data_IF_383201977409
#
_entry.id   IF_383201977409
#
_cell.length_a   1.000
_cell.length_b   1.000
_cell.length_c   1.000
_cell.angle_alpha   90.00
_cell.angle_beta   90.00
_cell.angle_gamma   90.00
#
_symmetry.space_group_name_H-M   'P 1'
#
loop_
_entity.id
_entity.type
_entity.pdbx_description
1 polymer ?
#
# COMPACT_ATOMS: atom_id res chain seq x y z
N UNK A 1 -1.67 -16.91 -8.63
CA UNK A 1 -2.98 -16.55 -9.38
C UNK A 1 -3.72 -15.75 -8.01
N UNK A 2 -3.71 -15.92 -7.04
CA UNK A 2 -4.89 -15.50 -5.86
C UNK A 2 -4.33 -14.03 -5.44
N UNK A 3 -3.43 -13.76 -5.12
CA UNK A 3 -2.43 -12.34 -5.23
C UNK A 3 -2.91 -11.71 -6.23
N UNK A 4 -2.84 -11.71 -7.78
CA UNK A 4 -3.42 -11.18 -8.90
C UNK A 4 -4.62 -11.03 -8.65
N UNK A 5 -5.44 -11.99 -8.54
CA UNK A 5 -7.15 -12.16 -8.32
C UNK A 5 -7.34 -10.75 -7.10
N UNK A 6 -6.70 -10.83 -5.87
CA UNK A 6 -7.52 -9.62 -5.14
C UNK A 6 -6.52 -8.03 -5.61
N UNK A 7 -6.06 -8.09 -6.55
CA UNK A 7 -5.61 -6.95 -6.76
C UNK A 7 -5.94 -6.24 -8.04
N UNK A 8 -6.44 -7.57 -8.79
CA UNK A 8 -7.57 -6.98 -9.88
C UNK A 8 -8.94 -6.45 -9.43
N UNK A 9 -9.50 -7.15 -8.21
CA UNK A 9 -11.03 -6.89 -7.80
C UNK A 9 -10.77 -5.61 -7.42
N UNK A 10 -9.41 -4.87 -6.84
CA UNK A 10 -9.41 -3.69 -6.47
C UNK A 10 -9.52 -2.94 -7.33
N UNK A 11 -8.58 -3.14 -8.19
CA UNK A 11 -8.33 -2.51 -9.39
C UNK A 11 -9.68 -2.48 -10.37
N UNK A 12 -10.19 -3.20 -10.34
CA UNK A 12 -11.63 -2.96 -10.55
C UNK A 12 -12.72 -2.02 -9.96
N UNK A 13 -12.29 -2.02 -8.73
CA UNK A 13 -13.41 -0.83 -7.93
C UNK A 13 -12.81 -0.20 -8.18
N UNK A 14 -11.64 0.73 -8.45
CA UNK A 14 -11.28 2.14 -8.69
C UNK A 14 -11.34 2.36 -10.05
N UNK A 15 -11.65 1.67 -10.92
CA UNK A 15 -11.96 1.81 -12.43
C UNK A 15 -13.40 1.80 -12.53
N UNK A 16 -13.99 1.26 -11.55
CA UNK A 16 -16.16 1.23 -11.77
C UNK A 16 -16.51 2.52 -11.06
N UNK A 17 -15.43 2.82 -9.60
CA UNK A 17 -15.93 3.67 -8.96
C UNK A 17 -16.82 5.08 -9.20
N UNK A 18 -16.29 6.16 -10.43
CA UNK A 18 -16.83 6.59 -10.81
C UNK A 18 -18.14 6.53 -11.66
N UNK A 19 -18.39 5.34 -12.20
CA UNK A 19 -19.44 4.82 -12.71
C UNK A 19 -20.40 4.55 -12.03
N UNK A 20 -20.28 3.81 -10.55
CA UNK A 20 -20.92 3.34 -9.86
C UNK A 20 -21.75 4.77 -8.97
N UNK A 21 -20.64 5.71 -8.88
CA UNK A 21 -21.17 6.72 -8.40
C UNK A 21 -22.28 7.38 -8.95
N UNK A 22 -22.03 7.81 -10.69
CA UNK A 22 -22.73 8.49 -11.44
C UNK A 22 -24.38 8.18 -11.50
N UNK A 23 -24.46 6.09 -11.13
CA UNK A 23 -25.65 6.26 -11.34
C UNK A 23 -26.03 5.40 -9.58
N UNK A 24 -25.51 5.41 -8.87
CA UNK A 24 -25.91 5.01 -7.44
C UNK A 24 -25.34 6.48 -6.22
N UNK A 25 -24.94 7.36 -6.46
CA UNK A 25 -24.46 8.18 -5.33
C UNK A 25 -23.71 8.30 -4.57
N UNK A 26 -24.20 8.45 -3.04
CA UNK A 26 -23.47 7.96 -2.14
C UNK A 26 -23.22 6.32 -2.11
N UNK A 27 -24.74 5.80 -2.65
CA UNK A 27 -24.97 4.17 -2.50
C UNK A 27 -23.94 3.72 -3.34
N UNK A 28 -22.86 3.99 -4.16
CA UNK A 28 -22.10 3.46 -4.64
C UNK A 28 -20.96 2.43 -3.97
N UNK A 29 -20.78 3.18 -2.29
CA UNK A 29 -20.30 2.39 -1.44
C UNK A 29 -20.81 0.65 -1.44
N UNK A 30 -21.83 0.80 -1.83
CA UNK A 30 -22.52 -0.69 -1.45
C UNK A 30 -21.60 -1.86 -2.56
N UNK A 31 -22.01 -1.79 -3.78
CA UNK A 31 -20.98 -2.51 -5.08
C UNK A 31 -19.49 -2.50 -4.52
N UNK A 32 -19.01 -1.49 -4.32
CA UNK A 32 -17.86 -0.87 -4.28
C UNK A 32 -16.93 -2.35 -2.92
N UNK A 33 -17.90 -1.68 -1.43
CA UNK A 33 -17.45 -2.51 -0.33
C UNK A 33 -17.91 -4.10 -0.85
N UNK A 34 -18.84 -4.74 -1.73
CA UNK A 34 -18.67 -6.00 -2.24
C UNK A 34 -17.84 -6.34 -3.24
N UNK A 35 -17.44 -5.93 -3.59
CA UNK A 35 -15.63 -6.12 -4.57
C UNK A 35 -14.62 -6.51 -3.69
N UNK A 36 -14.70 -5.54 -2.20
CA UNK A 36 -13.37 -5.82 -1.39
C UNK A 36 -13.88 -6.79 -0.65
N UNK A 37 -15.23 -7.27 -0.10
CA UNK A 37 -15.42 -8.37 0.69
C UNK A 37 -15.28 -10.02 -0.44
N UNK A 38 -15.58 -9.60 -1.80
CA UNK A 38 -15.22 -10.39 -2.69
C UNK A 38 -13.36 -11.02 -2.61
N UNK A 39 -12.83 -9.76 -2.74
CA UNK A 39 -11.65 -10.15 -2.23
C UNK A 39 -10.31 -10.56 -1.26
N UNK A 40 -11.57 -10.21 0.32
CA UNK A 40 -11.27 -10.92 1.55
C UNK A 40 -11.68 -12.79 1.42
N UNK A 41 -12.75 -12.84 0.70
CA UNK A 41 -13.14 -14.19 0.79
C UNK A 41 -12.42 -15.18 -0.24
N UNK A 42 -11.41 -14.25 -1.46
CA UNK A 42 -10.88 -15.17 -1.86
C UNK A 42 -9.66 -15.00 -1.23
N UNK A 43 -8.92 -14.10 -0.63
CA UNK A 43 -7.61 -14.74 0.41
C UNK A 43 -7.96 -15.44 1.16
N UNK A 44 -9.41 -14.91 1.94
CA UNK A 44 -9.57 -15.82 2.80
C UNK A 44 -9.49 -17.69 2.75
N UNK A 45 -9.89 -17.88 1.76
CA UNK A 45 -9.48 -19.77 1.50
C UNK A 45 -8.28 -19.87 1.64
N UNK A 46 -6.94 -18.66 1.55
CA UNK A 46 -5.80 -19.84 1.33
C UNK A 46 -5.30 -19.38 2.53
N UNK A 47 -5.87 -18.64 3.50
CA UNK A 47 -5.33 -18.87 4.80
C UNK A 47 -5.00 -20.05 5.55
N UNK A 48 -5.57 -21.41 5.56
CA UNK A 48 -4.67 -22.61 5.50
C UNK A 48 -3.40 -22.94 5.12
N UNK A 49 -3.13 -22.91 3.60
CA UNK A 49 -2.23 -22.86 3.03
C UNK A 49 -1.09 -21.73 3.47
N UNK A 50 -1.49 -20.97 4.27
CA UNK A 50 -0.39 -19.70 4.68
C UNK A 50 -0.05 -20.61 5.87
N UNK A 51 -0.77 -20.49 6.72
CA UNK A 51 -0.79 -21.32 8.21
C UNK A 51 0.05 -22.91 8.08
N UNK A 52 0.17 -23.14 7.20
CA UNK A 52 1.36 -24.53 6.40
C UNK A 52 2.62 -24.42 6.32
N UNK A 53 2.86 -23.19 6.11
CA UNK A 53 4.06 -22.82 6.13
C UNK A 53 4.23 -22.75 4.06
N UNK A 54 3.42 -22.55 3.46
CA UNK A 54 3.06 -22.77 1.97
C UNK A 54 2.86 -20.91 1.44
N UNK A 55 3.37 -19.90 1.09
CA UNK A 55 3.38 -18.63 0.99
C UNK A 55 2.97 -18.77 -0.56
N UNK A 56 1.81 -17.83 -0.90
CA UNK A 56 1.62 -17.64 -2.16
C UNK A 56 2.48 -16.04 -2.63
N UNK A 57 2.57 -16.73 -4.01
CA UNK A 57 3.44 -16.01 -4.82
C UNK A 57 3.02 -15.74 -6.61
N UNK A 58 3.23 -15.04 -6.59
CA UNK A 58 3.42 -14.36 -8.04
C UNK A 58 4.41 -13.38 -8.32
N UNK A 59 4.94 -14.19 -9.47
CA UNK A 59 6.06 -12.74 -9.93
C UNK A 59 6.06 -12.60 -11.77
N UNK A 60 6.38 -11.37 -12.01
CA UNK A 60 6.08 -11.05 -13.52
C UNK A 60 7.45 -9.86 -13.76
N UNK A 61 8.64 -10.37 -14.74
CA UNK A 61 9.42 -9.32 -14.71
C UNK A 61 8.73 -8.05 -15.59
N UNK A 62 9.09 -7.12 -14.84
CA UNK A 62 8.74 -5.34 -15.70
C UNK A 62 9.50 -4.79 -16.13
N UNK A 63 10.43 -4.97 -15.98
CA UNK A 63 11.64 -4.12 -16.40
C UNK A 63 12.98 -4.71 -16.16
N UNK A 64 13.47 -5.38 -17.28
CA UNK A 64 14.85 -5.91 -17.32
C UNK A 64 15.69 -4.79 -17.15
N UNK A 65 17.28 -5.33 -16.68
CA UNK A 65 17.87 -4.21 -16.60
C UNK A 65 17.80 -3.35 -15.97
N UNK A 66 17.33 -2.62 -14.93
CA UNK A 66 16.43 -1.79 -14.84
C UNK A 66 17.42 -0.68 -13.86
N UNK A 67 18.22 -1.13 -13.04
CA UNK A 67 19.57 -0.57 -12.37
C UNK A 67 20.47 -0.84 -12.44
N UNK A 68 21.02 -1.93 -13.11
CA UNK A 68 21.91 -2.56 -13.29
C UNK A 68 22.45 -3.50 -14.52
N UNK A 69 23.00 -3.85 -15.04
CA UNK A 69 23.37 -5.11 -15.94
C UNK A 69 22.85 -6.69 -15.02
N UNK A 70 21.64 -7.44 -15.30
CA UNK A 70 21.14 -8.65 -14.02
C UNK A 70 20.40 -8.40 -13.08
N UNK A 71 19.99 -7.09 -13.15
CA UNK A 71 19.27 -6.57 -11.76
C UNK A 71 17.55 -6.26 -12.51
N UNK A 72 16.86 -6.79 -12.72
CA UNK A 72 15.61 -6.47 -13.10
C UNK A 72 14.76 -5.92 -11.82
N UNK A 73 13.49 -5.47 -12.58
CA UNK A 73 12.84 -5.02 -11.38
C UNK A 73 11.33 -6.24 -11.64
N UNK A 74 10.86 -6.51 -10.81
CA UNK A 74 10.01 -7.58 -11.28
C UNK A 74 8.63 -7.32 -10.22
N UNK A 75 7.61 -7.02 -10.87
CA UNK A 75 6.20 -7.14 -10.19
C UNK A 75 5.84 -8.81 -9.32
N UNK A 76 6.81 -8.52 -8.52
CA UNK A 76 6.31 -9.60 -7.10
C UNK A 76 5.64 -9.65 -5.99
N UNK A 77 4.70 -10.42 -6.08
CA UNK A 77 3.86 -10.49 -4.87
C UNK A 77 4.17 -11.97 -4.27
N UNK A 78 3.75 -11.68 -2.61
CA UNK A 78 4.21 -12.62 -1.86
C UNK A 78 3.01 -12.57 -0.63
N UNK A 79 2.32 -13.60 -0.45
CA UNK A 79 1.28 -13.93 0.32
C UNK A 79 2.17 -14.56 1.55
N UNK A 80 2.89 -14.35 2.97
CA UNK A 80 2.79 -15.22 3.89
C UNK A 80 1.60 -14.36 5.12
N UNK A 81 2.25 -15.41 6.51
CA UNK A 81 1.08 -15.02 6.77
C UNK A 81 1.07 -13.54 7.54
N UNK A 82 1.97 -12.88 7.73
CA UNK A 82 1.61 -11.52 8.06
C UNK A 82 1.12 -10.78 6.69
N UNK A 83 1.71 -10.61 5.50
CA UNK A 83 0.93 -10.22 4.50
C UNK A 83 -0.23 -10.58 4.26
N UNK A 84 -0.78 -12.15 3.93
CA UNK A 84 -2.11 -12.20 4.04
C UNK A 84 -3.14 -11.69 5.32
N UNK A 85 -2.32 -11.32 6.77
CA UNK A 85 -3.02 -10.80 7.71
C UNK A 85 -3.47 -9.67 7.84
N UNK A 86 -2.15 -9.13 7.36
CA UNK A 86 -2.96 -7.56 7.01
C UNK A 86 -3.61 -7.09 5.77
N UNK A 87 -3.46 -7.89 4.81
CA UNK A 87 -4.15 -7.78 3.44
C UNK A 87 -6.04 -8.09 3.63
N UNK A 88 -6.01 -8.89 4.86
CA UNK A 88 -7.41 -9.48 5.16
C UNK A 88 -8.01 -8.13 5.93
N UNK A 89 -6.70 -7.80 6.80
CA UNK A 89 -7.10 -6.42 7.91
C UNK A 89 -7.79 -5.35 6.86
N UNK A 90 -7.12 -5.10 6.15
CA UNK A 90 -7.17 -3.46 5.43
C UNK A 90 -8.73 -4.05 4.57
N UNK A 91 -8.47 -5.48 3.83
CA UNK A 91 -9.89 -5.47 2.84
C UNK A 91 -11.29 -5.61 3.70
N UNK A 92 -11.29 -5.82 5.15
CA UNK A 92 -12.52 -6.05 6.13
C UNK A 92 -12.45 -4.68 6.30
N UNK A 93 -11.46 -3.73 7.14
CA UNK A 93 -12.00 -2.23 7.38
C UNK A 93 -12.21 -1.65 6.47
N UNK A 94 -11.51 -1.55 5.16
CA UNK A 94 -12.47 -0.72 3.80
C UNK A 94 -13.40 -0.81 3.45
N UNK A 95 -13.74 -2.35 3.55
CA UNK A 95 -15.17 -2.70 3.10
C UNK A 95 -15.99 -2.19 3.94
N UNK A 96 -16.00 -1.87 5.55
CA UNK A 96 -16.56 -1.44 6.45
C UNK A 96 -16.96 0.09 6.21
N UNK A 97 -15.49 0.59 6.14
CA UNK A 97 -15.55 2.23 5.39
C UNK A 97 -16.29 2.39 4.48
N UNK A 98 -16.32 1.34 3.19
CA UNK A 98 -17.58 1.90 2.45
C UNK A 98 -19.16 1.31 2.33
N UNK A 99 -19.32 0.65 3.43
CA UNK A 99 -20.62 0.33 3.78
C UNK A 99 -20.78 1.31 4.22
N UNK A 100 -20.42 1.98 5.51
CA UNK A 100 -20.70 3.35 6.34
C UNK A 100 -20.62 4.14 5.52
N UNK A 101 -19.75 4.47 4.52
CA UNK A 101 -19.78 5.87 3.42
C UNK A 101 -21.22 6.01 2.87
N UNK A 102 -21.68 4.86 2.29
CA UNK A 102 -22.91 5.11 1.65
C UNK A 102 -23.86 5.21 2.54
N UNK A 103 -23.85 5.46 3.83
CA UNK A 103 -24.77 5.20 4.33
C UNK A 103 -24.57 7.08 5.26
N UNK A 104 -23.26 7.78 5.57
CA UNK A 104 -23.15 8.64 6.16
C UNK A 104 -22.90 9.85 4.98
N UNK A 105 -22.64 9.44 3.67
CA UNK A 105 -22.54 10.65 2.60
C UNK A 105 -23.71 11.13 2.56
N UNK A 106 -23.69 12.68 2.10
CA UNK A 106 -24.61 13.25 1.52
C UNK A 106 -24.45 13.31 -0.12
N UNK A 107 -25.71 13.05 -1.09
CA UNK A 107 -25.52 13.30 -2.38
C UNK A 107 -25.27 14.59 -2.53
N UNK A 108 -23.75 14.65 -3.69
CA UNK A 108 -23.42 15.68 -3.52
C UNK A 108 -22.42 15.44 -4.87
N UNK A 109 -21.70 16.45 -6.03
CA UNK A 109 -20.55 16.22 -6.78
C UNK A 109 -19.17 15.53 -6.11
N UNK A 110 -18.83 15.52 -4.75
CA UNK A 110 -17.65 15.52 -4.40
C UNK A 110 -17.26 13.82 -3.99
N UNK A 111 -18.88 12.98 -4.30
CA UNK A 111 -19.02 11.52 -3.97
C UNK A 111 -17.88 11.01 -5.12
N UNK A 112 -17.80 11.31 -6.37
CA UNK A 112 -17.10 10.57 -7.47
C UNK A 112 -15.44 10.63 -6.93
N UNK A 113 -14.75 11.67 -6.48
CA UNK A 113 -14.05 12.01 -6.02
C UNK A 113 -13.30 10.90 -4.89
N UNK A 114 -14.72 11.22 -3.96
CA UNK A 114 -14.25 10.43 -2.68
C UNK A 114 -13.66 9.01 -2.99
N UNK A 115 -14.54 8.12 -3.61
CA UNK A 115 -14.98 6.70 -3.91
C UNK A 115 -13.60 6.65 -4.87
N UNK A 116 -13.33 7.09 -5.66
CA UNK A 116 -12.55 7.19 -6.49
C UNK A 116 -11.04 7.06 -5.44
N UNK A 117 -10.59 8.25 -4.62
CA UNK A 117 -9.32 8.22 -3.96
C UNK A 117 -9.53 7.07 -3.00
N UNK A 118 -10.62 6.98 -1.99
CA UNK A 118 -10.60 6.00 -1.46
C UNK A 118 -9.88 3.92 -1.70
N UNK A 119 -11.04 4.22 -2.98
CA UNK A 119 -10.58 2.87 -3.92
C UNK A 119 -9.38 2.29 -3.96
N UNK A 120 -8.61 3.61 -4.61
CA UNK A 120 -7.36 3.98 -5.15
C UNK A 120 -6.08 3.58 -4.08
N UNK A 121 -7.01 4.30 -2.62
CA UNK A 121 -6.00 3.76 -1.30
C UNK A 121 -5.63 2.48 -0.81
N UNK A 122 -6.91 1.83 -0.98
CA UNK A 122 -7.11 0.28 -0.31
C UNK A 122 -5.99 -0.17 -1.72
N UNK A 123 -6.51 -0.08 -2.93
CA UNK A 123 -5.15 -0.74 -3.93
C UNK A 123 -3.68 -0.65 -3.60
N UNK A 124 -4.07 0.69 -3.23
CA UNK A 124 -2.39 0.83 -2.90
C UNK A 124 -1.86 0.29 -1.88
N UNK A 125 -2.29 0.42 -0.54
CA UNK A 125 -2.49 -0.70 0.68
C UNK A 125 -2.32 -2.03 0.69
N UNK A 126 -2.82 -2.84 -0.52
CA UNK A 126 -2.49 -4.44 -0.75
C UNK A 126 -1.28 -4.19 -1.55
N UNK A 127 -1.19 -3.65 -2.73
CA UNK A 127 -0.25 -3.59 -3.14
C UNK A 127 1.17 -3.08 -2.05
N UNK A 128 1.47 -2.83 -1.23
CA UNK A 128 2.55 -2.38 0.19
C UNK A 128 2.57 -3.96 0.74
N UNK A 129 1.65 -4.27 1.07
CA UNK A 129 1.25 -5.12 2.21
C UNK A 129 1.67 -6.69 1.51
N UNK A 130 1.82 -6.89 0.35
CA UNK A 130 1.67 -7.81 -0.69
C UNK A 130 3.09 -8.08 -1.68
N UNK A 131 3.58 -6.59 -1.71
CA UNK A 131 4.95 -6.71 -2.55
C UNK A 131 6.00 -7.69 -1.93
N UNK A 132 6.81 -8.59 -2.77
CA UNK A 132 7.76 -8.82 -2.64
C UNK A 132 9.20 -8.20 -3.60
N UNK A 133 8.56 -6.93 -4.13
CA UNK A 133 9.87 -6.27 -4.88
C UNK A 133 10.17 -4.95 -4.42
N UNK A 134 11.11 -4.66 -3.67
CA UNK A 134 11.56 -3.30 -3.18
C UNK A 134 11.26 -1.80 -3.67
N UNK A 135 11.57 -1.80 -4.97
CA UNK A 135 10.98 -1.18 -5.50
C UNK A 135 9.78 -0.79 -5.61
N UNK A 136 8.77 -1.75 -6.26
CA UNK A 136 7.07 -1.74 -6.09
C UNK A 136 6.84 -1.53 -4.97
N UNK A 137 7.47 -1.92 -3.26
CA UNK A 137 6.79 -1.59 -2.25
C UNK A 137 7.35 0.23 -1.78
N UNK A 138 8.11 0.33 -2.55
CA UNK A 138 8.67 2.11 -2.05
C UNK A 138 7.60 2.82 -3.01
N UNK A 139 7.15 2.01 -4.35
CA UNK A 139 5.89 3.08 -5.37
C UNK A 139 4.56 2.80 -4.36
N UNK A 140 4.33 1.71 -4.14
CA UNK A 140 3.17 1.63 -3.21
C UNK A 140 3.07 2.02 -1.90
N UNK A 141 4.56 2.40 -1.11
CA UNK A 141 4.34 3.35 -0.17
C UNK A 141 4.09 4.97 -0.02
N UNK A 142 4.48 4.94 -1.13
CA UNK A 142 3.95 6.81 -1.94
C UNK A 142 2.69 7.09 -2.54
N UNK A 143 2.32 5.52 -2.97
CA UNK A 143 0.75 6.20 -3.40
C UNK A 143 0.02 6.44 -1.99
N UNK A 144 0.38 5.39 -1.19
CA UNK A 144 -0.49 5.54 0.49
C UNK A 144 -0.14 6.60 0.64
N UNK A 145 0.75 7.42 0.59
CA UNK A 145 1.44 9.14 0.93
C UNK A 145 -0.12 9.78 0.13
N UNK A 146 0.13 10.03 -0.90
CA UNK A 146 -0.45 10.50 -2.30
C UNK A 146 -2.03 10.59 -2.06
N UNK A 147 -2.28 8.79 -1.25
CA UNK A 147 -4.10 8.60 -0.97
C UNK A 147 -4.27 9.38 0.71
N UNK A 148 -3.58 9.46 1.53
CA UNK A 148 -3.54 10.37 2.78
C UNK A 148 -3.80 11.67 2.32
N UNK A 149 -2.71 12.02 1.72
CA UNK A 149 -2.81 13.74 1.48
C UNK A 149 -4.33 14.09 0.60
N UNK A 150 -5.02 13.35 -0.35
CA UNK A 150 -5.88 13.79 -1.01
C UNK A 150 -6.93 13.40 -0.28
N UNK A 151 -7.27 12.57 0.82
CA UNK A 151 -8.38 12.21 1.48
C UNK A 151 -8.49 13.27 2.64
N UNK A 152 -7.58 14.03 3.27
CA UNK A 152 -7.19 14.87 4.08
C UNK A 152 -7.44 16.08 3.51
N UNK A 153 -6.90 16.28 2.44
CA UNK A 153 -7.45 17.97 1.56
C UNK A 153 -8.75 17.92 1.46
N UNK A 154 -9.62 16.56 1.15
CA UNK A 154 -11.21 17.13 1.16
C UNK A 154 -11.82 17.13 2.52
N UNK A 155 -11.37 17.57 3.61
CA UNK A 155 -11.65 17.87 4.39
C UNK A 155 -12.31 19.73 4.71
N UNK A 156 -12.47 20.22 3.58
CA UNK A 156 -12.83 21.89 3.18
C UNK A 156 -11.20 22.72 3.56
N UNK A 157 -11.74 23.92 4.44
CA UNK A 157 -10.45 25.17 4.06
C UNK A 157 -9.79 24.65 5.60
N UNK A 158 -9.90 23.62 6.66
CA UNK A 158 -9.31 23.56 7.22
C UNK A 158 -8.47 22.03 7.05
N UNK A 159 -8.73 21.24 6.13
CA UNK A 159 -7.73 20.37 5.60
C UNK A 159 -6.78 20.70 4.70
N UNK A 160 -6.72 21.90 4.08
CA UNK A 160 -5.04 22.64 2.78
C UNK A 160 -4.64 22.15 3.88
N UNK A 161 -4.07 23.39 4.58
CA UNK A 161 -2.88 23.55 5.63
C UNK A 161 -2.42 22.04 6.07
N UNK A 162 -3.20 21.24 6.93
CA UNK A 162 -3.09 19.82 7.25
C UNK A 162 -2.68 18.87 6.14
N UNK A 163 -3.29 18.67 5.43
CA UNK A 163 -2.68 17.67 4.45
C UNK A 163 -1.34 17.91 3.66
N UNK A 164 -1.31 19.25 3.33
CA UNK A 164 0.15 19.81 2.44
C UNK A 164 1.21 19.38 3.71
N UNK A 165 0.78 19.67 5.29
CA UNK A 165 2.04 18.95 6.40
C UNK A 165 2.23 17.63 6.19
N UNK A 166 1.23 16.78 6.05
CA UNK A 166 1.00 15.59 6.22
C UNK A 166 2.40 14.85 4.82
N UNK A 167 1.72 15.60 3.21
CA UNK A 167 2.76 15.25 2.27
C UNK A 167 3.75 15.53 2.48
N UNK A 168 4.21 16.95 3.04
CA UNK A 168 5.87 16.90 3.48
C UNK A 168 6.42 16.24 4.26
N UNK A 169 6.05 16.17 5.11
CA UNK A 169 6.38 14.73 6.07
C UNK A 169 6.61 13.41 5.88
N UNK A 170 5.36 13.10 5.42
CA UNK A 170 5.38 11.38 4.61
C UNK A 170 6.06 11.41 3.81
N UNK A 171 6.46 12.26 2.49
CA UNK A 171 7.10 12.53 1.58
C UNK A 171 8.68 12.85 2.01
N UNK A 172 8.84 13.45 3.01
CA UNK A 172 10.51 13.18 3.70
C UNK A 172 10.88 11.73 3.93
N UNK A 173 9.92 11.25 4.65
CA UNK A 173 9.89 9.88 5.55
C UNK A 173 10.10 8.84 4.36
N UNK A 174 9.94 9.38 2.81
CA UNK A 174 9.53 8.62 2.16
C UNK A 174 11.16 8.24 0.76
N UNK A 175 11.71 9.53 0.94
CA UNK A 175 12.81 9.72 0.74
C UNK A 175 13.99 8.98 1.13
N UNK A 176 13.59 8.56 2.77
CA UNK A 176 14.85 8.01 3.23
C UNK A 176 14.30 6.47 2.84
N UNK A 177 13.03 5.96 3.01
CA UNK A 177 13.12 4.41 2.56
C UNK A 177 13.07 4.37 1.13
N UNK A 178 13.84 5.44 0.35
CA UNK A 178 14.33 5.34 -1.19
C UNK A 178 15.75 5.03 -0.77
N UNK A 179 16.09 6.42 -0.04
CA UNK A 179 17.78 5.61 0.29
C UNK A 179 17.90 4.34 0.98
N UNK A 180 17.17 3.78 1.91
CA UNK A 180 17.16 2.23 2.55
C UNK A 180 17.05 1.30 1.17
N UNK A 181 15.99 1.35 0.09
CA UNK A 181 15.95 0.53 -0.57
C UNK A 181 17.00 0.57 -1.76
N UNK A 182 17.67 1.54 -2.06
CA UNK A 182 18.82 1.48 -3.28
C UNK A 182 19.84 0.84 -2.23
N UNK A 183 20.11 1.23 -0.94
CA UNK A 183 21.12 0.72 -0.69
C UNK A 183 20.95 -0.84 -0.32
N UNK A 184 19.81 -1.25 -0.05
CA UNK A 184 19.65 -2.87 0.43
C UNK A 184 19.74 -3.38 -1.30
N UNK A 185 19.20 -2.95 -2.49
CA UNK A 185 19.24 -3.89 -3.62
C UNK A 185 20.81 -3.71 -4.21
N UNK A 186 21.61 -2.76 -4.16
CA UNK A 186 22.88 -2.35 -5.04
C UNK A 186 23.92 -3.76 -3.73
N UNK A 187 23.35 -3.78 -2.58
CA UNK A 187 24.21 -4.59 -1.34
C UNK A 187 23.87 -5.92 -1.89
N UNK A 188 22.68 -6.35 -2.20
CA UNK A 188 21.86 -7.86 -2.29
C UNK A 188 22.35 -7.90 -3.65
N UNK A 189 22.20 -7.25 -4.90
CA UNK A 189 22.40 -7.50 -5.98
C UNK A 189 20.94 -7.57 -6.75
N UNK A 190 20.40 -7.66 -6.18
CA UNK A 190 18.33 -7.79 -6.24
C UNK A 190 17.80 -6.96 -5.88
N UNK A 191 16.44 -6.57 -6.37
CA UNK A 191 15.45 -5.89 -5.97
C UNK A 191 14.31 -6.93 -5.27
N UNK A 192 14.40 -7.93 -5.22
CA UNK A 192 13.97 -8.92 -4.56
C UNK A 192 13.21 -9.07 -2.98
N UNK A 193 12.66 -8.39 -2.17
CA UNK A 193 12.70 -8.50 -1.04
C UNK A 193 12.70 -9.74 -0.01
N UNK A 194 12.82 -10.85 -0.48
CA UNK A 194 12.68 -12.04 0.00
C UNK A 194 14.39 -12.15 0.13
N UNK A 195 14.84 -12.85 -1.16
CA UNK A 195 15.98 -12.84 -1.34
C UNK A 195 17.17 -11.18 -0.84
N UNK A 196 17.00 -10.05 -0.65
CA UNK A 196 17.35 -9.14 0.12
C UNK A 196 17.37 -9.77 1.59
N UNK A 197 15.85 -10.18 2.37
CA UNK A 197 16.40 -10.74 3.53
C UNK A 197 17.14 -12.11 4.15
N UNK A 198 17.07 -12.46 2.68
CA UNK A 198 17.84 -14.14 3.00
C UNK A 198 19.87 -13.46 2.94
N UNK A 199 19.90 -12.42 2.39
CA UNK A 199 21.15 -12.07 2.53
C UNK A 199 22.23 -12.10 3.32
N UNK A 200 23.73 -12.70 2.90
CA UNK A 200 24.73 -11.99 3.96
C UNK A 200 25.47 -11.14 4.50
N UNK A 201 24.89 -10.18 3.75
CA UNK A 201 25.34 -8.89 3.99
C UNK A 201 24.78 -8.01 5.06
N UNK A 202 23.98 -8.55 5.48
CA UNK A 202 23.11 -7.65 7.17
C UNK A 202 24.47 -8.53 8.24
N UNK A 203 24.99 -9.65 7.87
CA UNK A 203 25.64 -9.97 9.09
C UNK A 203 27.26 -8.96 8.64
N UNK A 204 27.69 -9.57 7.70
CA UNK A 204 28.71 -9.03 7.28
C UNK A 204 29.30 -7.40 7.31
N UNK A 205 28.49 -6.69 7.20
CA UNK A 205 28.27 -5.05 7.41
C UNK A 205 27.12 -4.42 8.17
N UNK A 206 27.51 -4.27 9.57
CA UNK A 206 26.40 -4.57 10.58
C UNK A 206 26.76 -2.86 10.88
N UNK A 207 27.88 -1.90 10.84
CA UNK A 207 27.25 -0.22 10.36
C UNK A 207 26.39 -0.17 9.34
N UNK A 208 26.46 -0.67 8.40
CA UNK A 208 25.51 -0.52 7.09
C UNK A 208 24.14 -0.89 7.52
N UNK A 209 23.86 -2.49 8.19
CA UNK A 209 22.59 -2.92 8.54
C UNK A 209 21.74 -1.78 9.39
N UNK A 210 22.53 -1.49 10.51
CA UNK A 210 22.06 -0.22 11.43
C UNK A 210 21.78 1.24 10.70
N UNK A 211 22.35 1.74 10.02
CA UNK A 211 22.19 2.83 8.80
C UNK A 211 21.20 2.59 7.90
N UNK A 212 20.50 1.67 7.31
CA UNK A 212 19.90 0.71 6.52
C UNK A 212 18.43 1.18 7.46
N UNK A 213 18.51 0.18 9.06
CA UNK A 213 17.40 0.11 10.06
C UNK A 213 16.89 1.28 10.35
N UNK A 214 17.97 2.31 10.72
CA UNK A 214 17.76 4.27 10.97
C UNK A 214 16.68 4.46 9.86
N UNK A 215 16.92 4.25 8.70
CA UNK A 215 16.57 5.11 7.60
C UNK A 215 15.32 4.42 7.41
N UNK A 216 14.81 3.29 7.83
CA UNK A 216 13.26 2.70 7.62
C UNK A 216 12.47 3.20 8.89
N UNK A 217 13.01 3.00 10.03
CA UNK A 217 12.77 3.53 10.93
C UNK A 217 12.26 4.91 11.31
N UNK A 218 13.31 5.92 10.42
CA UNK A 218 12.59 7.37 10.05
C UNK A 218 11.33 7.24 9.75
N UNK A 219 10.90 6.66 8.12
CA UNK A 219 10.34 6.51 7.35
C UNK A 219 9.15 6.56 8.07
N UNK A 220 9.22 4.78 8.67
CA UNK A 220 8.26 3.90 9.64
C UNK A 220 7.29 5.17 10.89
N UNK A 221 8.34 5.88 11.23
CA UNK A 221 8.26 7.30 12.20
C UNK A 221 7.32 8.15 11.69
N UNK A 222 7.38 8.77 10.32
CA UNK A 222 6.84 9.64 10.01
C UNK A 222 5.47 9.28 9.41
N UNK A 223 4.95 7.85 9.21
CA UNK A 223 3.92 7.44 8.80
C UNK A 223 3.06 7.01 9.27
N UNK A 224 3.34 6.46 10.64
CA UNK A 224 2.76 5.95 11.89
C UNK A 224 2.28 6.85 12.86
N UNK A 225 3.06 8.30 12.61
CA UNK A 225 2.89 9.72 13.04
C UNK A 225 3.41 9.63 14.99
N UNK A 226 4.94 8.56 14.70
CA UNK A 226 5.30 8.27 16.30
C UNK A 226 5.83 9.88 16.57
N UNK A 227 6.31 9.96 17.88
CA UNK A 227 7.38 11.35 17.89
C UNK A 227 8.36 11.49 17.31
N UNK A 228 8.81 12.16 17.23
CA UNK A 228 8.44 13.44 17.18
C UNK A 228 7.88 14.35 15.57
N UNK A 229 7.28 12.95 14.76
CA UNK A 229 6.75 13.01 13.48
C UNK A 229 5.04 12.99 13.80
N UNK A 230 4.67 13.62 15.08
CA UNK A 230 3.27 13.25 15.35
C UNK A 230 2.10 14.08 14.82
N UNK A 231 2.73 15.46 14.56
CA UNK A 231 1.66 16.81 14.50
C UNK A 231 1.03 16.85 13.32
N UNK A 232 1.42 16.21 12.14
CA UNK A 232 0.62 15.97 11.08
C UNK A 232 -1.12 15.06 11.21
N UNK A 233 -0.92 14.21 12.23
CA UNK A 233 -2.26 13.92 12.74
C UNK A 233 -3.03 14.02 13.39
N UNK A 234 -3.13 15.15 14.78
CA UNK A 234 -4.07 16.11 15.46
C UNK A 234 -4.54 17.15 14.24
N UNK A 235 -4.55 17.43 13.20
CA UNK A 235 -5.32 18.61 12.18
C UNK A 235 -6.19 18.28 11.17
#
# INVERSE_FOLDING_TARGET
>A
MTLLVVLVLSAVAVGVSPFAVRVLDRKAGWPLAALFIAAAWVMGRHVPDVISHSPLSYKITWLKDAIAPGMDIDFALRGDALSVFFALLALVIGAAVFIYSAAYLHNNDGNTSFYLIMSAFMLSVLLLVLSDDVVVLFIAWELVSIGSFLLIARAGSGGEAGSMRTLILTFTGGLTLLAAVAIMATQAGTTNLTDIIASNFWAEKPGLTTAIAMLIAVSAFTKSAQFPFHFWLPE
#
